data_IF_357016221587
#
_entry.id   IF_357016221587
#
_cell.length_a   1.000
_cell.length_b   1.000
_cell.length_c   1.000
_cell.angle_alpha   90.00
_cell.angle_beta   90.00
_cell.angle_gamma   90.00
#
_symmetry.space_group_name_H-M   'P 1'
#
loop_
_entity.id
_entity.type
_entity.pdbx_description
1 polymer ?
#
# COMPACT_ATOMS: atom_id res chain seq x y z
N UNK A 1 -8.36 -9.59 -3.52
CA UNK A 1 -7.17 -9.06 -3.92
C UNK A 1 -6.88 -8.66 -5.09
N UNK A 2 -7.00 -7.96 -5.97
CA UNK A 2 -6.13 -8.19 -7.58
C UNK A 2 -5.13 -6.98 -7.48
N UNK A 3 -3.63 -7.95 -7.58
CA UNK A 3 -2.40 -6.95 -7.55
C UNK A 3 -2.69 -6.49 -8.46
N UNK A 4 -1.49 -5.36 -8.38
CA UNK A 4 -1.40 -4.40 -9.61
C UNK A 4 0.60 -4.78 -10.34
N UNK A 5 0.47 -4.49 -11.21
CA UNK A 5 1.71 -4.49 -11.71
C UNK A 5 2.48 -3.29 -12.06
N UNK A 6 2.96 -2.37 -11.51
CA UNK A 6 3.81 -0.95 -12.16
C UNK A 6 5.28 -1.35 -12.32
N UNK A 7 5.58 -1.04 -13.90
CA UNK A 7 7.68 -1.10 -13.82
C UNK A 7 8.09 -2.15 -13.06
N UNK A 8 7.88 -3.07 -13.03
CA UNK A 8 8.56 -4.56 -13.13
C UNK A 8 7.65 -4.43 -11.24
N UNK A 9 7.19 -3.76 -10.50
CA UNK A 9 7.01 -4.40 -9.27
C UNK A 9 5.31 -4.73 -9.19
N UNK A 10 5.73 -5.19 -7.83
CA UNK A 10 3.99 -5.69 -7.67
C UNK A 10 3.38 -5.32 -6.62
N UNK A 11 2.20 -4.38 -6.51
CA UNK A 11 1.53 -3.47 -5.69
C UNK A 11 0.31 -3.95 -5.07
N UNK A 12 0.16 -4.14 -3.93
CA UNK A 12 -0.69 -4.83 -3.38
C UNK A 12 -1.69 -4.19 -2.25
N UNK A 13 -2.39 -3.18 -2.49
CA UNK A 13 -2.94 -2.37 -2.15
C UNK A 13 -3.63 -3.08 -0.69
N UNK A 14 -3.58 -2.62 0.58
CA UNK A 14 -4.32 -3.19 2.11
C UNK A 14 -5.13 -1.77 2.53
N UNK A 15 -6.50 -2.17 2.45
CA UNK A 15 -7.45 -1.55 2.87
C UNK A 15 -7.88 -1.63 3.74
N UNK A 16 -8.06 -1.07 5.18
CA UNK A 16 -8.68 -1.59 6.61
C UNK A 16 -9.95 -0.52 6.98
N UNK A 17 -10.17 -1.23 8.09
CA UNK A 17 -11.96 0.07 8.59
C UNK A 17 -10.31 0.96 9.67
N UNK A 18 -10.99 2.28 9.75
CA UNK A 18 -9.74 3.16 10.30
C UNK A 18 -9.98 2.91 11.73
N UNK A 19 -11.22 2.53 12.16
CA UNK A 19 -11.70 1.94 13.27
C UNK A 19 -12.20 0.56 13.72
N UNK A 20 -12.01 -0.32 14.56
CA UNK A 20 -12.36 -1.32 14.79
C UNK A 20 -14.25 -1.38 15.22
N UNK A 21 -14.30 -1.90 14.27
CA UNK A 21 -15.79 -2.50 14.56
C UNK A 21 -16.06 -2.32 16.19
N UNK A 22 -17.04 -1.60 16.59
CA UNK A 22 -17.26 -1.43 18.03
C UNK A 22 -18.13 -3.19 18.59
N UNK A 23 -17.86 -3.63 19.60
CA UNK A 23 -18.55 -5.20 20.20
C UNK A 23 -19.30 -5.89 19.13
N UNK A 24 -19.23 -6.59 18.26
CA UNK A 24 -19.99 -7.52 17.86
C UNK A 24 -21.01 -7.16 16.63
N UNK A 25 -20.24 -6.13 15.86
CA UNK A 25 -20.80 -5.65 14.12
C UNK A 25 -19.31 -5.94 13.59
N UNK A 26 -19.57 -6.54 12.53
CA UNK A 26 -18.14 -7.04 11.37
C UNK A 26 -17.51 -6.15 11.31
N UNK A 27 -18.22 -4.53 10.88
CA UNK A 27 -17.74 -3.45 10.12
C UNK A 27 -17.78 -2.57 10.59
N UNK A 28 -17.48 -1.05 10.78
CA UNK A 28 -17.39 0.09 11.11
C UNK A 28 -16.76 1.05 9.99
N UNK A 29 -18.09 0.98 9.06
CA UNK A 29 -17.65 1.65 7.63
C UNK A 29 -17.75 3.12 7.95
N UNK A 30 -18.65 3.61 8.82
CA UNK A 30 -18.95 5.15 8.97
C UNK A 30 -17.30 5.94 9.44
N UNK A 31 -16.61 5.45 10.40
CA UNK A 31 -15.43 5.65 10.45
C UNK A 31 -14.55 5.60 9.48
N UNK A 32 -14.60 5.54 8.39
CA UNK A 32 -13.60 5.64 6.95
C UNK A 32 -12.54 4.21 7.17
N UNK A 33 -11.94 4.47 6.13
CA UNK A 33 -11.02 3.64 5.95
C UNK A 33 -9.19 4.26 6.22
N UNK A 34 -8.55 3.48 6.14
CA UNK A 34 -7.32 3.74 6.35
C UNK A 34 -6.37 2.73 5.15
N UNK A 35 -5.52 3.23 4.64
CA UNK A 35 -4.91 2.24 3.51
C UNK A 35 -2.90 2.41 3.84
N UNK A 36 -2.59 1.26 3.57
CA UNK A 36 -1.22 0.86 3.60
C UNK A 36 -0.91 -0.07 2.22
N UNK A 37 0.01 0.34 1.59
CA UNK A 37 0.55 -0.78 0.04
C UNK A 37 2.03 -1.32 0.58
N UNK A 38 1.87 -2.71 -0.07
CA UNK A 38 3.20 -3.81 -0.09
C UNK A 38 3.76 -3.49 -2.04
N UNK A 39 4.47 -3.38 -1.66
CA UNK A 39 5.67 -3.00 -2.82
C UNK A 39 6.78 -4.25 -2.93
N UNK A 40 6.64 -5.04 -3.77
CA UNK A 40 7.42 -6.22 -4.28
C UNK A 40 8.33 -5.83 -4.92
N UNK A 41 9.11 -6.48 -5.40
CA UNK A 41 10.08 -6.80 -6.49
C UNK A 41 10.74 -7.73 -6.50
N UNK A 42 10.19 -8.66 -7.59
CA UNK A 42 10.30 -9.92 -8.05
C UNK A 42 11.83 -10.05 -8.32
N UNK A 43 13.02 -10.59 -7.91
CA UNK A 43 14.20 -11.25 -8.43
C UNK A 43 14.11 -12.02 -9.50
N UNK A 44 14.80 -11.61 -10.07
CA UNK A 44 15.29 -12.85 -11.03
C UNK A 44 15.59 -13.89 -11.03
N UNK A 45 16.33 -14.23 -9.70
CA UNK A 45 16.78 -15.20 -9.27
C UNK A 45 16.39 -15.38 -7.93
N UNK A 46 15.63 -16.84 -7.94
CA UNK A 46 14.30 -17.56 -6.76
C UNK A 46 14.60 -17.54 -5.44
N UNK A 47 14.94 -16.37 -4.56
CA UNK A 47 15.92 -16.47 -3.69
C UNK A 47 15.32 -15.03 -2.71
N UNK A 48 15.08 -14.31 -3.31
CA UNK A 48 14.89 -12.36 -2.96
C UNK A 48 14.05 -11.82 -3.46
N UNK A 49 12.81 -12.35 -2.88
CA UNK A 49 11.02 -11.09 -2.98
C UNK A 49 11.62 -9.79 -2.23
N UNK A 50 12.45 -8.80 -2.51
CA UNK A 50 12.23 -7.33 -1.35
C UNK A 50 10.88 -7.32 -1.69
N UNK A 51 10.19 -6.78 -0.35
CA UNK A 51 9.16 -6.17 -0.40
C UNK A 51 9.08 -5.33 0.85
N UNK A 52 8.22 -4.21 0.74
CA UNK A 52 8.17 -3.24 1.80
C UNK A 52 6.84 -2.55 1.73
N UNK A 53 6.22 -2.54 2.85
CA UNK A 53 5.21 -2.42 3.02
C UNK A 53 4.95 -0.89 4.10
N UNK A 54 4.06 0.45 3.14
CA UNK A 54 4.07 1.98 3.35
C UNK A 54 2.32 2.02 3.64
N UNK A 55 2.76 2.39 4.86
CA UNK A 55 1.31 3.15 5.85
C UNK A 55 1.16 4.44 4.83
N UNK A 56 -0.08 4.67 4.17
CA UNK A 56 -0.43 5.93 3.67
C UNK A 56 -0.96 6.66 4.87
N UNK A 57 -0.05 7.78 5.67
CA UNK A 57 -0.36 8.38 6.09
C UNK A 57 -1.31 9.87 6.14
N UNK A 58 -2.77 9.63 5.44
CA UNK A 58 -3.09 10.81 5.02
C UNK A 58 -3.82 11.70 6.64
N UNK A 59 -4.31 12.73 6.32
CA UNK A 59 -5.12 13.75 7.19
C UNK A 59 -5.87 13.25 8.08
N UNK A 60 -6.91 12.53 7.54
CA UNK A 60 -8.04 11.88 7.94
C UNK A 60 -8.40 10.66 7.11
N UNK A 61 -9.51 9.84 7.47
CA UNK A 61 -9.32 8.61 7.33
C UNK A 61 -10.46 8.65 5.53
N UNK A 62 -10.10 8.06 4.60
CA UNK A 62 -10.78 7.81 3.38
C UNK A 62 -12.19 7.72 3.64
N UNK A 63 -13.23 8.28 3.25
CA UNK A 63 -14.40 7.82 2.97
C UNK A 63 -15.07 6.16 2.43
N UNK A 64 -14.37 5.82 1.61
CA UNK A 64 -14.86 5.18 0.85
C UNK A 64 -13.59 3.81 0.67
N UNK A 65 -13.31 2.52 0.73
CA UNK A 65 -12.65 1.65 0.42
C UNK A 65 -12.02 1.65 -1.37
N UNK A 66 -12.62 2.23 -1.59
CA UNK A 66 -12.60 2.81 -3.51
C UNK A 66 -11.55 4.00 -3.64
N UNK A 67 -11.69 4.90 -2.29
CA UNK A 67 -10.91 5.80 -2.71
C UNK A 67 -9.54 5.52 -2.07
N UNK A 68 -9.29 4.89 -0.74
CA UNK A 68 -8.72 4.15 0.21
C UNK A 68 -7.39 3.74 -1.38
N UNK A 69 -7.96 2.37 -1.88
CA UNK A 69 -7.23 1.68 -2.95
C UNK A 69 -6.77 2.62 -4.41
N UNK A 70 -7.43 3.55 -4.47
CA UNK A 70 -6.73 4.88 -5.76
C UNK A 70 -5.85 5.30 -5.17
N UNK A 71 -5.90 5.79 -4.08
CA UNK A 71 -4.96 6.74 -2.93
C UNK A 71 -3.68 5.61 -2.87
N UNK A 72 -3.66 4.21 -2.56
CA UNK A 72 -2.72 3.51 -1.97
C UNK A 72 -1.78 3.35 -3.56
N UNK A 73 -2.38 3.20 -4.47
CA UNK A 73 -1.93 2.26 -5.70
C UNK A 73 -1.23 3.90 -6.28
N UNK A 74 -1.96 5.22 -6.45
CA UNK A 74 -1.12 6.20 -6.74
C UNK A 74 0.14 6.58 -5.79
N UNK A 75 0.21 6.18 -4.47
CA UNK A 75 1.32 6.56 -3.70
C UNK A 75 2.38 5.37 -3.84
N UNK A 76 1.73 4.22 -4.64
CA UNK A 76 2.78 3.24 -5.02
C UNK A 76 3.77 3.32 -6.27
N UNK A 77 2.85 3.98 -7.29
CA UNK A 77 3.56 4.67 -8.33
C UNK A 77 4.48 5.66 -8.11
N UNK A 78 3.78 6.51 -7.59
CA UNK A 78 4.95 7.81 -7.12
C UNK A 78 6.24 7.70 -6.56
N UNK A 79 6.30 7.06 -5.62
CA UNK A 79 7.39 6.03 -4.54
C UNK A 79 8.10 5.46 -5.67
N UNK A 80 8.06 4.60 -6.70
CA UNK A 80 8.43 3.78 -7.52
C UNK A 80 9.16 5.18 -8.33
N UNK A 81 8.76 5.68 -9.24
CA UNK A 81 8.57 6.55 -9.95
C UNK A 81 9.59 7.56 -9.62
N UNK A 82 9.52 8.22 -8.28
CA UNK A 82 10.58 9.03 -7.55
C UNK A 82 11.75 8.36 -7.25
N UNK A 83 11.83 6.93 -6.54
CA UNK A 83 13.11 5.98 -5.91
C UNK A 83 14.00 5.37 -7.60
N UNK A 84 13.03 5.61 -8.32
CA UNK A 84 13.68 4.57 -10.05
C UNK A 84 15.32 5.65 -10.38
N UNK A 85 15.42 6.58 -9.98
CA UNK A 85 16.40 7.53 -10.26
C UNK A 85 17.95 7.30 -9.11
N UNK A 86 17.59 6.71 -8.02
CA UNK A 86 18.07 6.29 -6.61
C UNK A 86 18.52 4.92 -6.76
N UNK A 87 19.63 4.35 -6.98
CA UNK A 87 19.54 3.10 -7.44
C UNK A 87 19.14 2.06 -5.87
N UNK A 88 18.49 2.52 -4.84
CA UNK A 88 18.16 2.07 -4.03
C UNK A 88 16.66 2.50 -3.66
N UNK A 89 15.53 1.61 -4.28
CA UNK A 89 14.46 1.54 -3.39
C UNK A 89 14.02 0.98 -2.23
N UNK A 90 14.39 0.02 -2.08
CA UNK A 90 14.66 -0.88 -0.79
C UNK A 90 16.39 -0.36 0.43
N UNK A 91 16.88 0.25 -0.36
CA UNK A 91 17.99 0.90 0.72
C UNK A 91 17.57 1.56 1.74
N UNK A 92 16.92 2.22 2.23
CA UNK A 92 16.39 3.73 2.76
C UNK A 92 15.60 2.82 3.75
N UNK A 93 15.34 2.41 4.47
CA UNK A 93 15.01 1.13 6.16
C UNK A 93 15.85 1.01 7.43
N UNK A 94 15.99 1.53 7.70
CA UNK A 94 16.80 1.50 9.41
C UNK A 94 15.78 1.73 9.87
#
# INVERSE_FOLDING_TARGET
MSMHVYRGFEIYPLIYPHVPAPNGCPHNYDAGFDAAVKICLRGTTDTLTQSQTFRLHDKSPFDSAGDARRASLRYAETMIDDNREKQGFFSGAL
#
